data_IF_989518181827
#
_entry.id   IF_989518181827
#
_cell.length_a   1.000
_cell.length_b   1.000
_cell.length_c   1.000
_cell.angle_alpha   90.00
_cell.angle_beta   90.00
_cell.angle_gamma   90.00
#
_symmetry.space_group_name_H-M   'P 1'
#
loop_
_entity.id
_entity.type
_entity.pdbx_description
1 polymer ?
#
# COMPACT_ATOMS: atom_id res chain seq x y z
N UNK A 1 37.93 -6.92 -16.21
CA UNK A 1 37.26 -6.28 -14.73
C UNK A 1 36.13 -5.22 -15.48
N UNK A 2 36.21 -4.58 -16.70
CA UNK A 2 35.56 -3.27 -17.20
C UNK A 2 34.15 -3.80 -17.44
N UNK A 3 33.39 -4.58 -17.88
CA UNK A 3 32.16 -4.82 -18.54
C UNK A 3 31.17 -5.34 -17.51
N UNK A 4 31.81 -6.14 -16.54
CA UNK A 4 30.90 -6.61 -15.35
C UNK A 4 30.34 -5.70 -14.68
N UNK A 5 31.60 -4.67 -14.04
CA UNK A 5 30.60 -3.51 -13.21
C UNK A 5 29.80 -2.40 -13.81
N UNK A 6 30.13 -2.43 -15.57
CA UNK A 6 28.67 -1.72 -16.13
C UNK A 6 27.24 -2.32 -16.35
N UNK A 7 27.56 -3.22 -16.58
CA UNK A 7 26.14 -4.35 -16.62
C UNK A 7 25.12 -4.24 -14.82
N UNK A 8 26.18 -4.11 -14.32
CA UNK A 8 25.07 -4.67 -12.77
C UNK A 8 24.74 -2.95 -12.64
N UNK A 9 25.75 -2.02 -12.86
CA UNK A 9 24.95 -0.52 -12.53
C UNK A 9 23.70 -0.15 -13.36
N UNK A 10 24.00 -0.42 -14.53
CA UNK A 10 22.79 0.02 -15.73
C UNK A 10 21.58 -1.01 -14.47
N UNK A 11 21.20 -2.28 -14.55
CA UNK A 11 20.58 -3.29 -13.65
C UNK A 11 20.33 -2.30 -12.03
N UNK A 12 20.99 -1.49 -11.56
CA UNK A 12 20.74 -1.01 -10.45
C UNK A 12 19.63 0.28 -10.27
N UNK A 13 20.34 0.78 -11.78
CA UNK A 13 19.69 1.98 -12.11
C UNK A 13 17.99 2.00 -12.75
N UNK A 14 18.27 0.81 -13.60
CA UNK A 14 16.59 0.17 -13.94
C UNK A 14 15.74 -0.40 -12.84
N UNK A 15 16.46 -0.94 -11.68
CA UNK A 15 15.77 -1.44 -10.53
C UNK A 15 15.37 -0.17 -9.45
N UNK A 16 15.98 0.90 -9.62
CA UNK A 16 15.70 2.04 -8.99
C UNK A 16 14.70 2.41 -9.91
N UNK A 17 14.48 3.00 -10.97
CA UNK A 17 13.38 3.51 -11.37
C UNK A 17 12.16 2.61 -11.66
N UNK A 18 11.95 1.36 -11.84
CA UNK A 18 10.91 0.36 -12.20
C UNK A 18 10.56 0.25 -10.47
N UNK A 19 10.91 0.05 -9.42
CA UNK A 19 10.88 -0.07 -7.95
C UNK A 19 9.59 0.96 -7.23
N UNK A 20 9.63 2.33 -8.05
CA UNK A 20 8.88 3.25 -7.83
C UNK A 20 7.71 3.45 -8.44
N UNK A 21 7.17 2.35 -9.71
CA UNK A 21 6.37 2.29 -10.55
C UNK A 21 5.26 0.88 -9.86
N UNK A 22 5.44 0.10 -8.67
CA UNK A 22 5.06 -1.23 -8.44
C UNK A 22 5.50 -1.02 -7.10
N UNK A 23 4.61 -1.76 -6.15
CA UNK A 23 4.66 -2.28 -4.55
C UNK A 23 5.28 -3.16 -3.99
N UNK A 24 5.88 -4.06 -5.05
CA UNK A 24 6.31 -5.08 -5.32
C UNK A 24 8.13 -5.03 -4.93
N UNK A 25 8.82 -5.89 -4.55
CA UNK A 25 10.39 -5.79 -3.79
C UNK A 25 10.86 -6.33 -5.23
N UNK A 26 11.58 -5.70 -6.12
CA UNK A 26 12.15 -6.28 -7.16
C UNK A 26 13.86 -6.55 -6.75
N UNK A 27 14.06 -7.44 -7.37
CA UNK A 27 15.87 -7.89 -6.97
C UNK A 27 16.24 -8.72 -8.44
N UNK A 28 17.82 -8.71 -8.19
CA UNK A 28 18.47 -9.31 -8.92
C UNK A 28 18.90 -10.09 -8.19
N UNK A 29 19.39 -11.48 -8.58
CA UNK A 29 20.54 -12.14 -7.72
C UNK A 29 21.55 -12.95 -8.69
N UNK A 30 23.03 -12.73 -8.57
CA UNK A 30 23.43 -13.78 -9.38
C UNK A 30 24.05 -14.56 -8.72
N UNK A 31 23.34 -15.54 -9.47
CA UNK A 31 23.56 -17.16 -8.99
C UNK A 31 25.08 -17.78 -8.76
N UNK A 32 25.89 -16.86 -9.31
CA UNK A 32 27.55 -17.56 -9.56
C UNK A 32 28.17 -17.15 -8.49
N UNK A 33 28.00 -15.22 -8.02
CA UNK A 33 28.88 -15.19 -6.89
C UNK A 33 28.09 -14.63 -5.47
N UNK A 34 26.74 -15.84 -5.74
CA UNK A 34 25.79 -15.62 -4.04
C UNK A 34 25.92 -13.70 -4.05
N UNK A 35 25.35 -13.13 -4.92
CA UNK A 35 25.47 -11.59 -4.98
C UNK A 35 23.66 -11.32 -5.47
N UNK A 36 23.07 -10.67 -4.14
CA UNK A 36 21.92 -10.26 -4.38
C UNK A 36 21.31 -8.62 -4.36
N UNK A 37 20.72 -7.87 -5.05
CA UNK A 37 20.07 -6.49 -4.86
C UNK A 37 18.66 -6.72 -4.85
N UNK A 38 18.35 -6.05 -4.11
CA UNK A 38 16.28 -6.06 -3.49
C UNK A 38 16.30 -4.49 -4.32
N UNK A 39 15.06 -4.13 -4.25
CA UNK A 39 14.63 -3.09 -4.16
C UNK A 39 14.61 -2.01 -2.90
N UNK A 40 15.62 -0.78 -2.51
CA UNK A 40 15.34 -0.58 -1.23
C UNK A 40 14.25 -0.11 -0.02
N UNK A 41 12.81 -0.34 -0.74
CA UNK A 41 11.47 -0.69 0.38
C UNK A 41 11.79 -1.70 1.29
N UNK A 42 12.40 -2.64 0.56
CA UNK A 42 12.52 -4.00 1.29
C UNK A 42 13.11 -4.11 2.85
N UNK A 43 13.77 -3.65 2.85
CA UNK A 43 14.57 -3.13 4.56
C UNK A 43 13.61 -2.30 5.50
N UNK A 44 12.32 -1.62 4.75
CA UNK A 44 11.61 -1.50 5.50
C UNK A 44 10.42 -2.08 6.30
N UNK A 45 10.42 -3.18 5.24
CA UNK A 45 8.84 -4.24 5.83
C UNK A 45 9.80 -5.67 6.00
N UNK A 46 10.78 -5.79 5.91
CA UNK A 46 11.34 -7.24 6.06
C UNK A 46 12.51 -7.15 7.11
N UNK A 47 13.19 -7.90 7.96
CA UNK A 47 14.40 -7.85 8.74
C UNK A 47 15.96 -8.36 7.55
N UNK A 48 15.79 -7.19 6.92
CA UNK A 48 16.93 -7.79 5.96
C UNK A 48 17.37 -5.78 6.43
N UNK A 49 18.58 -5.93 6.89
CA UNK A 49 19.35 -4.29 7.43
C UNK A 49 19.89 -3.69 5.65
N UNK A 50 20.03 -4.15 4.88
CA UNK A 50 20.68 -3.93 3.81
C UNK A 50 19.90 -4.75 2.42
N UNK A 51 19.65 -3.67 1.14
CA UNK A 51 19.19 -4.18 0.03
C UNK A 51 19.67 -5.00 -1.03
N UNK A 52 21.57 -4.65 -0.56
CA UNK A 52 22.24 -5.35 -1.28
C UNK A 52 23.43 -5.95 -0.62
N UNK A 53 23.75 -7.18 -1.15
CA UNK A 53 24.31 -8.38 0.05
C UNK A 53 24.89 -9.28 -0.54
N UNK A 54 26.35 -9.74 -0.13
CA UNK A 54 27.02 -11.17 -0.79
C UNK A 54 26.57 -11.72 0.19
N UNK A 55 27.07 -13.19 -0.12
CA UNK A 55 26.63 -14.34 0.58
C UNK A 55 24.89 -14.24 0.92
N UNK A 56 24.01 -14.21 -0.11
CA UNK A 56 22.66 -13.86 -0.70
C UNK A 56 22.32 -15.22 0.23
N UNK A 57 22.76 -16.43 0.23
CA UNK A 57 21.62 -17.28 0.81
C UNK A 57 22.26 -17.96 2.17
N UNK A 58 23.38 -17.18 2.38
CA UNK A 58 23.31 -17.31 3.95
C UNK A 58 22.17 -16.34 4.68
N UNK A 59 21.93 -15.02 4.01
CA UNK A 59 21.71 -13.60 5.00
C UNK A 59 20.05 -14.05 4.64
N UNK A 60 19.48 -14.54 3.58
CA UNK A 60 18.26 -15.09 3.37
C UNK A 60 17.50 -16.19 3.93
N UNK A 61 18.41 -17.24 4.57
CA UNK A 61 18.00 -17.95 5.88
C UNK A 61 18.03 -17.07 6.98
N UNK A 62 18.17 -16.71 7.53
CA UNK A 62 17.58 -15.88 8.67
C UNK A 62 16.30 -15.21 8.56
N UNK A 63 16.04 -14.30 7.08
CA UNK A 63 14.42 -14.17 6.96
C UNK A 63 13.45 -14.84 6.71
N UNK A 64 13.68 -16.54 5.74
CA UNK A 64 13.14 -17.33 5.18
C UNK A 64 12.79 -18.17 6.55
N UNK A 65 11.48 -18.60 6.80
CA UNK A 65 11.18 -19.30 7.52
C UNK A 65 11.82 -20.41 7.40
N UNK A 66 12.17 -21.19 8.94
CA UNK A 66 13.22 -22.36 9.05
C UNK A 66 12.15 -23.53 8.40
N UNK A 67 11.66 -24.39 8.11
CA UNK A 67 10.55 -25.16 7.28
C UNK A 67 10.77 -25.35 6.20
N UNK A 68 10.89 -23.66 5.30
CA UNK A 68 10.78 -23.26 3.87
C UNK A 68 11.63 -23.38 3.44
N UNK A 69 13.29 -23.13 4.13
CA UNK A 69 14.15 -22.89 3.59
C UNK A 69 14.88 -24.06 2.34
N UNK A 70 14.73 -25.09 2.80
CA UNK A 70 15.43 -26.53 2.40
C UNK A 70 14.28 -26.41 0.98
N UNK A 71 12.90 -25.96 0.90
CA UNK A 71 12.43 -26.16 -0.19
C UNK A 71 12.64 -25.24 -1.63
N UNK A 72 13.16 -23.53 -0.87
CA UNK A 72 13.23 -22.73 -1.29
C UNK A 72 14.89 -22.85 -2.50
N UNK A 73 15.62 -23.15 -1.48
CA UNK A 73 17.38 -23.13 -2.00
C UNK A 73 16.92 -24.45 -2.90
N UNK A 74 16.37 -25.38 -2.76
CA UNK A 74 16.40 -26.66 -3.53
C UNK A 74 16.43 -26.06 -5.30
N UNK A 75 14.87 -25.43 -4.86
CA UNK A 75 14.47 -24.69 -5.83
C UNK A 75 15.00 -23.95 -7.18
N UNK A 76 16.35 -23.06 -6.37
CA UNK A 76 17.47 -22.02 -6.58
C UNK A 76 17.95 -22.88 -7.39
N UNK A 77 18.62 -23.92 -6.64
CA UNK A 77 19.81 -24.97 -7.13
C UNK A 77 19.31 -25.79 -8.69
N UNK A 78 18.30 -25.68 -8.35
CA UNK A 78 17.73 -26.84 -9.87
C UNK A 78 17.21 -25.69 -11.04
N UNK A 79 17.28 -24.28 -10.83
CA UNK A 79 17.15 -23.13 -11.45
C UNK A 79 18.50 -22.79 -11.80
N UNK A 80 19.33 -23.00 -10.70
CA UNK A 80 20.81 -22.85 -11.71
C UNK A 80 21.39 -23.67 -12.24
N UNK A 81 21.22 -24.89 -12.06
CA UNK A 81 21.52 -25.99 -12.63
C UNK A 81 21.54 -25.85 -14.02
N UNK A 82 20.10 -25.46 -14.61
CA UNK A 82 18.98 -25.01 -15.48
C UNK A 82 18.28 -26.56 -15.97
N UNK A 83 17.97 -26.91 -14.96
CA UNK A 83 16.74 -28.08 -15.25
C UNK A 83 15.33 -26.89 -14.69
N UNK A 84 14.86 -26.23 -14.38
CA UNK A 84 13.70 -25.16 -14.46
C UNK A 84 14.22 -23.77 -15.13
N UNK A 85 14.02 -22.98 -15.79
CA UNK A 85 13.79 -21.44 -16.02
C UNK A 85 13.49 -20.80 -15.44
N UNK A 86 12.48 -20.63 -13.96
CA UNK A 86 11.72 -19.65 -13.37
C UNK A 86 11.72 -20.10 -12.27
N UNK A 87 11.76 -19.27 -10.73
CA UNK A 87 11.07 -19.67 -10.00
C UNK A 87 10.05 -19.21 -9.31
N UNK A 88 9.08 -20.21 -9.15
CA UNK A 88 7.82 -19.45 -8.83
C UNK A 88 7.08 -20.05 -7.69
N UNK A 89 7.51 -19.23 -6.10
CA UNK A 89 7.24 -19.76 -5.16
C UNK A 89 6.43 -19.14 -4.15
N UNK A 90 5.78 -19.57 -3.29
CA UNK A 90 4.92 -19.15 -1.75
C UNK A 90 5.34 -19.23 -0.87
N UNK A 91 6.54 -18.94 0.38
CA UNK A 91 6.47 -19.26 1.26
C UNK A 91 6.81 -18.12 2.34
N UNK A 92 6.91 -18.20 3.51
CA UNK A 92 7.18 -16.91 4.63
C UNK A 92 9.15 -16.13 4.74
N UNK A 93 8.65 -15.07 5.10
CA UNK A 93 9.80 -13.76 5.39
C UNK A 93 9.55 -13.47 6.77
N UNK A 94 10.01 -12.86 7.40
CA UNK A 94 10.21 -12.48 8.63
C UNK A 94 9.52 -10.84 8.59
N UNK A 95 8.86 -10.46 8.74
CA UNK A 95 8.62 -9.02 8.58
C UNK A 95 8.82 -8.36 10.08
N UNK A 96 8.86 -6.90 9.77
CA UNK A 96 9.64 -5.75 10.51
C UNK A 96 8.16 -6.17 11.95
N UNK A 97 7.25 -6.27 11.22
CA UNK A 97 6.27 -5.59 12.11
C UNK A 97 5.61 -6.95 12.75
N UNK A 98 5.11 -7.96 11.52
CA UNK A 98 4.16 -8.78 11.70
C UNK A 98 5.10 -9.98 12.01
N UNK A 99 5.84 -10.21 12.41
CA UNK A 99 6.76 -12.26 12.54
C UNK A 99 6.94 -12.82 11.05
N UNK A 100 5.99 -13.70 10.95
CA UNK A 100 6.79 -14.41 9.57
C UNK A 100 5.12 -13.92 8.94
N UNK A 101 5.52 -13.69 7.32
CA UNK A 101 4.28 -13.62 6.12
C UNK A 101 4.49 -14.39 5.25
N UNK A 102 3.70 -14.37 4.20
CA UNK A 102 3.49 -15.22 3.73
C UNK A 102 3.95 -13.91 2.25
N UNK A 103 4.69 -14.78 1.49
CA UNK A 103 5.22 -13.53 0.45
C UNK A 103 4.89 -14.42 -0.94
N UNK A 104 4.45 -13.97 -2.25
CA UNK A 104 4.98 -14.79 -3.06
C UNK A 104 6.28 -14.01 -4.35
N UNK A 105 7.40 -15.08 -4.31
CA UNK A 105 8.50 -14.92 -5.24
C UNK A 105 8.48 -15.15 -6.14
N UNK A 106 8.78 -14.25 -7.80
CA UNK A 106 8.66 -14.87 -8.91
C UNK A 106 9.72 -14.63 -9.68
N UNK A 107 10.65 -14.97 -9.99
CA UNK A 107 11.90 -15.23 -10.94
C UNK A 107 12.19 -15.77 -11.95
N UNK A 108 12.70 -14.91 -13.09
CA UNK A 108 12.93 -16.06 -14.26
C UNK A 108 14.68 -15.91 -14.16
N UNK A 109 15.09 -16.98 -14.95
CA UNK A 109 16.48 -17.36 -15.00
C UNK A 109 16.56 -16.46 -16.62
N UNK A 110 18.00 -15.48 -16.14
CA UNK A 110 18.59 -14.70 -17.25
C UNK A 110 19.96 -15.11 -17.00
N UNK A 111 20.14 -15.51 -18.35
CA UNK A 111 21.76 -15.71 -18.83
C UNK A 111 22.71 -14.45 -19.94
N UNK A 112 23.67 -13.69 -19.17
CA UNK A 112 23.73 -12.52 -19.46
C UNK A 112 25.69 -12.60 -19.27
N UNK A 113 26.28 -12.64 -20.35
CA UNK A 113 27.68 -12.81 -20.40
C UNK A 113 28.60 -14.27 -19.93
N UNK A 114 27.59 -14.91 -19.66
CA UNK A 114 27.97 -16.53 -19.01
C UNK A 114 27.76 -16.28 -18.10
N UNK A 115 27.00 -15.48 -17.39
CA UNK A 115 26.96 -15.59 -15.32
C UNK A 115 25.30 -15.52 -16.11
N UNK A 116 24.49 -16.73 -14.86
CA UNK A 116 23.24 -17.21 -14.18
C UNK A 116 22.65 -15.98 -13.44
N UNK A 117 21.57 -15.07 -13.59
CA UNK A 117 20.64 -14.31 -12.72
C UNK A 117 19.58 -14.66 -12.90
N UNK A 118 18.69 -14.55 -11.41
CA UNK A 118 17.93 -14.53 -11.22
C UNK A 118 17.08 -13.45 -11.01
N UNK A 119 16.21 -12.47 -11.91
CA UNK A 119 15.78 -11.90 -11.99
C UNK A 119 14.27 -12.08 -11.62
N UNK A 120 13.72 -10.96 -10.65
CA UNK A 120 12.29 -11.24 -10.49
C UNK A 120 11.72 -9.89 -9.00
N UNK A 121 10.42 -10.94 -8.84
CA UNK A 121 10.14 -9.60 -7.82
C UNK A 121 9.22 -10.76 -6.64
N UNK A 122 9.43 -9.83 -5.87
CA UNK A 122 9.05 -10.80 -4.11
C UNK A 122 7.45 -9.86 -3.70
N UNK A 123 6.48 -10.28 -3.62
CA UNK A 123 5.21 -9.55 -3.14
C UNK A 123 5.01 -10.05 -1.75
N UNK A 124 3.98 -9.15 -1.19
CA UNK A 124 3.82 -9.91 0.39
C UNK A 124 2.36 -10.51 -0.23
N UNK A 125 1.82 -11.90 0.48
CA UNK A 125 0.65 -11.93 0.27
C UNK A 125 -0.35 -11.47 1.18
N UNK A 126 -1.49 -11.07 0.73
CA UNK A 126 -2.34 -10.10 1.72
C UNK A 126 -1.84 -8.89 2.49
N UNK A 127 -0.79 -8.76 1.73
CA UNK A 127 -0.70 -7.28 1.69
C UNK A 127 -1.29 -5.98 0.95
N UNK A 128 -2.14 -5.04 1.47
CA UNK A 128 -3.31 -4.42 1.18
C UNK A 128 -2.75 -3.67 -0.10
N UNK A 129 -3.04 -3.74 -1.17
CA UNK A 129 -2.81 -2.21 -1.92
C UNK A 129 -2.63 -0.91 -1.75
N UNK A 130 -1.13 0.25 -1.94
CA UNK A 130 -1.71 1.64 -1.40
C UNK A 130 -3.12 1.84 -2.37
N UNK A 131 -3.15 1.26 -3.44
CA UNK A 131 -4.58 2.15 -4.14
C UNK A 131 -5.77 0.98 -4.12
N UNK A 132 -7.19 1.77 -3.52
CA UNK A 132 -8.25 0.42 -3.79
C UNK A 132 -8.71 0.12 -5.26
N UNK A 133 -9.02 -1.28 -5.46
CA UNK A 133 -9.13 -1.56 -7.05
C UNK A 133 -10.49 -0.89 -7.26
N UNK A 134 -11.59 -0.30 -6.52
CA UNK A 134 -12.76 -0.38 -7.03
C UNK A 134 -12.76 1.17 -6.98
N UNK A 135 -12.49 2.03 -5.93
CA UNK A 135 -12.32 3.61 -6.16
C UNK A 135 -11.26 4.17 -6.73
N UNK A 136 -10.12 3.67 -6.98
CA UNK A 136 -8.58 3.80 -7.37
C UNK A 136 -7.95 4.83 -6.43
N UNK A 137 -8.31 5.44 -5.28
CA UNK A 137 -7.62 6.03 -4.30
C UNK A 137 -6.73 5.32 -3.52
N UNK A 138 -6.13 6.05 -2.66
CA UNK A 138 -5.23 5.71 -1.36
C UNK A 138 -6.06 4.98 -0.10
N UNK A 139 -5.57 3.77 0.17
CA UNK A 139 -5.79 2.81 0.94
C UNK A 139 -5.13 3.43 2.70
N UNK A 140 -5.68 3.02 3.88
CA UNK A 140 -5.54 3.18 5.12
C UNK A 140 -3.81 2.84 4.98
N UNK A 141 -3.23 1.78 4.68
CA UNK A 141 -2.12 2.09 4.24
C UNK A 141 -1.24 3.13 4.26
N UNK A 142 -1.44 3.72 3.16
CA UNK A 142 -0.91 5.42 2.78
C UNK A 142 -0.97 5.96 3.85
N UNK A 143 -2.11 6.20 4.66
CA UNK A 143 -2.70 6.89 5.82
C UNK A 143 -1.46 6.77 6.75
N UNK A 144 -1.08 5.58 7.04
CA UNK A 144 -0.12 5.23 8.28
C UNK A 144 1.18 5.84 8.21
N UNK A 145 1.55 5.72 6.57
CA UNK A 145 2.80 5.98 6.39
C UNK A 145 3.30 6.95 6.09
N UNK A 146 2.21 7.67 5.76
CA UNK A 146 2.26 9.09 5.73
C UNK A 146 2.17 9.91 7.37
N UNK A 147 1.52 9.84 7.77
CA UNK A 147 1.04 10.30 9.50
C UNK A 147 2.56 10.33 10.16
N UNK A 148 3.30 8.99 9.70
CA UNK A 148 5.07 8.49 10.67
C UNK A 148 5.72 9.88 10.11
N UNK A 149 5.50 10.30 8.65
CA UNK A 149 6.39 11.35 7.75
C UNK A 149 6.18 12.45 8.25
N UNK A 150 4.58 12.51 8.40
CA UNK A 150 4.17 14.29 9.17
C UNK A 150 4.68 13.93 10.70
N UNK A 151 4.74 12.93 11.50
CA UNK A 151 5.48 13.54 13.12
C UNK A 151 6.83 13.33 12.82
N UNK A 152 7.47 13.46 11.90
CA UNK A 152 9.00 13.18 11.81
C UNK A 152 9.68 14.80 11.29
N UNK A 153 8.44 15.36 10.92
CA UNK A 153 8.78 16.79 10.38
C UNK A 153 8.57 17.89 10.88
N UNK A 154 8.04 18.13 12.28
CA UNK A 154 7.44 19.25 12.83
C UNK A 154 6.17 19.19 13.22
N UNK A 155 5.32 19.01 14.25
CA UNK A 155 4.72 18.60 14.71
C UNK A 155 2.99 19.25 14.17
N UNK A 156 2.11 18.54 13.93
CA UNK A 156 1.04 19.62 12.91
C UNK A 156 -0.30 19.11 13.83
N UNK A 157 -1.31 20.16 13.28
CA UNK A 157 -2.20 20.07 13.68
C UNK A 157 -3.54 19.85 12.63
N UNK A 158 -4.15 19.01 13.14
CA UNK A 158 -4.96 19.37 11.65
C UNK A 158 -6.63 18.26 12.32
N UNK A 159 -7.97 17.86 10.38
CA UNK A 159 -8.74 17.76 11.19
C UNK A 159 -8.43 16.21 10.44
N UNK A 160 -9.35 14.96 10.98
CA UNK A 160 -9.26 13.85 10.20
C UNK A 160 -10.97 13.81 10.76
N UNK A 161 -11.59 13.25 9.14
CA UNK A 161 -13.31 12.98 9.46
C UNK A 161 -12.98 11.39 8.80
N UNK A 162 -14.04 10.67 9.12
CA UNK A 162 -14.37 9.39 8.87
C UNK A 162 -15.68 9.34 8.16
N UNK A 163 -15.90 8.84 7.06
CA UNK A 163 -17.38 9.07 6.42
C UNK A 163 -17.54 7.35 5.84
N UNK A 164 -18.92 6.93 6.39
CA UNK A 164 -19.22 5.98 6.05
C UNK A 164 -20.68 6.08 5.22
N UNK A 165 -20.60 5.22 4.49
CA UNK A 165 -22.52 5.00 3.38
C UNK A 165 -23.50 4.16 4.39
N UNK A 166 -24.55 4.63 4.80
CA UNK A 166 -25.01 4.37 5.38
C UNK A 166 -25.89 3.02 4.66
N UNK A 167 -26.44 2.11 5.67
CA UNK A 167 -27.04 0.40 5.09
C UNK A 167 -26.70 0.07 3.76
N UNK A 168 -24.99 0.23 3.47
CA UNK A 168 -24.43 -0.24 2.41
C UNK A 168 -24.57 -1.85 2.18
N UNK A 169 -24.63 -2.17 3.03
CA UNK A 169 -25.02 -3.71 3.22
C UNK A 169 -26.14 -4.30 2.45
N UNK A 170 -27.27 -3.14 2.89
CA UNK A 170 -28.68 -3.62 2.15
C UNK A 170 -28.61 -3.05 0.56
N UNK A 171 -27.56 -2.24 0.30
CA UNK A 171 -27.34 -1.71 -0.78
C UNK A 171 -26.91 -2.60 -1.80
N UNK A 172 -26.15 -3.45 -1.47
CA UNK A 172 -25.56 -4.77 -1.85
C UNK A 172 -26.26 -5.95 -2.12
N UNK A 173 -26.96 -6.01 -1.14
CA UNK A 173 -28.04 -7.19 -1.33
C UNK A 173 -29.45 -7.05 -1.94
N UNK A 174 -29.82 -5.77 -2.20
CA UNK A 174 -30.86 -5.62 -2.80
C UNK A 174 -30.49 -5.34 -4.48
N UNK A 175 -29.53 -4.21 -4.48
CA UNK A 175 -29.17 -3.92 -6.33
C UNK A 175 -27.91 -4.93 -6.31
N UNK A 176 -27.09 -6.12 -5.93
CA UNK A 176 -26.23 -6.94 -6.00
C UNK A 176 -24.49 -5.68 -5.53
N UNK A 177 -23.48 -6.17 -5.74
CA UNK A 177 -22.47 -6.39 -5.34
C UNK A 177 -21.67 -5.29 -6.51
N UNK A 178 -21.99 -4.83 -7.83
CA UNK A 178 -21.59 -4.65 -8.54
C UNK A 178 -21.97 -2.60 -8.41
N UNK A 179 -23.12 -2.43 -8.06
CA UNK A 179 -24.06 -1.33 -7.79
C UNK A 179 -23.18 -1.26 -6.65
N UNK A 180 -23.03 -1.51 -5.65
CA UNK A 180 -22.47 -1.31 -4.19
C UNK A 180 -20.63 -0.80 -5.29
N UNK A 181 -20.49 -1.56 -5.51
CA UNK A 181 -18.65 -0.61 -6.21
C UNK A 181 -19.06 0.61 -6.96
N UNK A 182 -20.59 0.64 -7.83
CA UNK A 182 -20.54 2.29 -8.39
C UNK A 182 -20.83 3.24 -7.49
N UNK A 183 -21.33 2.87 -6.21
CA UNK A 183 -21.59 3.92 -5.43
C UNK A 183 -20.71 4.36 -4.78
N UNK A 184 -19.33 3.59 -4.36
CA UNK A 184 -18.00 3.46 -3.91
C UNK A 184 -17.47 4.34 -4.41
N UNK A 185 -17.57 4.20 -6.47
CA UNK A 185 -16.68 4.94 -6.86
C UNK A 185 -17.12 6.39 -7.18
N UNK A 186 -18.59 6.49 -6.58
CA UNK A 186 -19.21 8.14 -7.39
C UNK A 186 -19.24 8.76 -5.61
N UNK A 187 -18.94 8.17 -4.59
CA UNK A 187 -18.55 9.10 -3.15
C UNK A 187 -17.23 8.96 -3.47
N UNK A 188 -16.14 8.01 -4.04
CA UNK A 188 -15.01 8.57 -3.99
C UNK A 188 -14.54 9.72 -5.28
N UNK A 189 -15.28 9.67 -5.87
CA UNK A 189 -15.12 11.22 -7.20
C UNK A 189 -15.23 12.19 -6.73
N UNK A 190 -16.89 12.30 -5.97
CA UNK A 190 -16.60 13.18 -4.92
C UNK A 190 -16.11 14.19 -4.43
N UNK A 191 -15.25 13.01 -3.44
CA UNK A 191 -14.39 13.28 -2.46
C UNK A 191 -13.19 13.88 -3.00
N UNK A 192 -12.69 12.88 -4.19
CA UNK A 192 -11.40 13.67 -4.92
C UNK A 192 -11.66 14.85 -4.94
N UNK A 193 -13.04 15.08 -6.11
CA UNK A 193 -13.07 16.47 -6.73
C UNK A 193 -13.19 17.63 -5.39
N UNK A 194 -13.44 17.25 -4.10
CA UNK A 194 -13.58 18.06 -3.19
C UNK A 194 -12.04 18.76 -2.44
N UNK A 195 -11.38 17.78 -2.77
CA UNK A 195 -9.82 17.52 -2.13
C UNK A 195 -9.22 18.56 -3.21
N UNK A 196 -9.34 18.77 -4.01
CA UNK A 196 -8.71 19.93 -4.86
C UNK A 196 -8.92 21.44 -4.81
N UNK A 197 -10.23 21.45 -4.05
CA UNK A 197 -10.70 22.75 -3.75
C UNK A 197 -10.25 22.88 -2.68
N UNK A 198 -10.29 22.32 -1.62
CA UNK A 198 -10.36 22.73 0.32
C UNK A 198 -9.15 22.16 0.87
N UNK A 199 -8.13 21.49 -0.08
CA UNK A 199 -6.40 21.06 -0.10
C UNK A 199 -6.65 20.01 1.34
N UNK A 200 -7.51 18.78 0.82
CA UNK A 200 -7.33 17.86 1.85
C UNK A 200 -7.04 16.33 1.38
N UNK A 201 -6.54 15.20 2.11
CA UNK A 201 -6.21 13.96 1.37
C UNK A 201 -7.01 12.82 1.74
N UNK A 202 -7.69 12.48 0.71
CA UNK A 202 -8.77 11.33 0.93
C UNK A 202 -8.26 9.78 1.02
N UNK A 203 -8.52 8.97 1.38
CA UNK A 203 -8.48 7.22 2.10
C UNK A 203 -9.63 6.83 2.02
N UNK A 204 -9.53 5.32 1.07
CA UNK A 204 -10.51 4.18 1.65
C UNK A 204 -10.14 2.90 2.75
N UNK A 205 -10.92 2.91 4.06
CA UNK A 205 -10.30 2.15 4.60
C UNK A 205 -10.83 0.86 4.30
N UNK A 206 -12.46 0.64 5.29
CA UNK A 206 -12.44 -1.05 4.67
C UNK A 206 -14.16 -0.99 4.24
N UNK A 207 -14.27 -1.54 3.72
CA UNK A 207 -15.91 -1.61 3.38
C UNK A 207 -16.31 -0.58 2.50
N UNK A 208 -17.45 -0.05 3.15
CA UNK A 208 -18.00 1.29 2.79
C UNK A 208 -17.26 2.71 3.89
N UNK A 209 -16.35 2.57 4.34
CA UNK A 209 -15.75 3.59 4.94
C UNK A 209 -14.42 4.65 4.22
N UNK A 210 -14.61 5.09 4.15
CA UNK A 210 -13.34 6.53 3.69
C UNK A 210 -13.19 7.87 4.86
N UNK A 211 -11.82 8.03 4.65
CA UNK A 211 -11.23 9.09 5.28
C UNK A 211 -10.64 10.09 5.22
N UNK A 212 -10.98 11.31 5.31
CA UNK A 212 -9.64 13.08 5.17
C UNK A 212 -9.58 13.01 6.41
N UNK A 213 -8.19 13.91 5.21
CA UNK A 213 -7.57 14.37 6.74
C UNK A 213 -7.04 15.89 6.07
N UNK A 214 -7.28 16.39 6.96
CA UNK A 214 -6.50 18.53 6.56
C UNK A 214 -5.91 18.34 7.40
N UNK A 215 -4.91 19.09 6.65
CA UNK A 215 -3.38 19.29 8.33
C UNK A 215 -3.41 21.10 7.99
N UNK A 216 -3.32 21.70 9.50
CA UNK A 216 -2.78 22.91 9.32
C UNK A 216 -4.45 23.89 9.48
N UNK A 217 -5.25 22.86 9.08
CA UNK A 217 -7.00 24.15 8.98
C UNK A 217 -6.43 25.00 10.03
N UNK A 218 -6.82 26.20 9.90
CA UNK A 218 -6.97 27.69 10.54
C UNK A 218 -8.20 27.67 10.37
N UNK A 219 -8.85 28.29 11.86
CA UNK A 219 -10.20 28.75 12.21
C UNK A 219 -10.78 28.18 12.58
N UNK A 220 -12.43 27.82 12.99
CA UNK A 220 -13.27 26.56 13.61
C UNK A 220 -12.86 25.45 12.91
N UNK A 221 -12.40 24.97 13.23
CA UNK A 221 -12.23 22.87 12.92
C UNK A 221 -13.90 22.51 12.86
N UNK A 222 -14.47 22.78 13.82
CA UNK A 222 -16.19 22.13 13.89
C UNK A 222 -16.67 22.83 13.32
N UNK A 223 -16.76 23.61 12.91
CA UNK A 223 -17.72 24.49 11.31
C UNK A 223 -16.85 24.29 10.19
N UNK A 224 -15.90 23.97 10.12
CA UNK A 224 -15.36 24.14 8.50
C UNK A 224 -15.58 22.07 8.03
N UNK A 225 -15.56 21.58 9.49
CA UNK A 225 -15.89 20.01 8.98
C UNK A 225 -17.27 20.25 8.85
N UNK A 226 -18.47 20.51 9.43
CA UNK A 226 -20.01 20.46 9.23
C UNK A 226 -20.22 20.98 7.43
N UNK A 227 -19.40 22.24 7.45
CA UNK A 227 -19.74 22.72 5.97
C UNK A 227 -19.17 21.63 5.07
N UNK A 228 -18.35 21.21 5.02
CA UNK A 228 -17.53 19.62 4.34
C UNK A 228 -18.32 18.76 4.16
N UNK A 229 -19.08 18.61 5.41
CA UNK A 229 -19.56 17.47 5.34
C UNK A 229 -21.40 17.39 4.40
N UNK A 230 -21.43 18.91 4.63
CA UNK A 230 -22.87 19.74 3.80
C UNK A 230 -22.72 20.05 2.32
N UNK A 231 -21.52 20.28 1.85
CA UNK A 231 -21.03 20.31 0.52
C UNK A 231 -21.31 18.86 -0.25
N UNK A 232 -20.41 17.57 0.78
CA UNK A 232 -20.22 16.36 0.17
C UNK A 232 -21.81 15.56 0.30
N UNK A 233 -23.01 15.77 0.53
CA UNK A 233 -23.88 15.71 0.55
C UNK A 233 -24.76 16.09 -0.87
N UNK A 234 -24.58 17.70 -0.73
CA UNK A 234 -25.69 18.25 -1.71
C UNK A 234 -24.68 17.81 -3.06
N UNK A 235 -23.39 17.90 -3.37
CA UNK A 235 -23.21 17.00 -4.14
C UNK A 235 -23.50 15.35 -4.58
N UNK A 236 -23.67 14.36 -3.74
CA UNK A 236 -24.03 13.01 -3.63
C UNK A 236 -25.27 13.62 -4.31
N UNK A 237 -26.15 14.40 -4.15
CA UNK A 237 -28.05 14.35 -4.07
C UNK A 237 -27.74 14.55 -5.72
N UNK A 238 -26.41 15.94 -5.98
CA UNK A 238 -26.64 16.30 -7.10
C UNK A 238 -26.24 15.06 -8.42
N UNK A 239 -25.29 14.39 -8.56
CA UNK A 239 -24.76 13.58 -8.89
C UNK A 239 -26.08 12.16 -8.79
N UNK A 240 -26.46 11.92 -7.82
CA UNK A 240 -27.82 10.77 -8.21
C UNK A 240 -28.98 11.62 -9.16
N UNK A 241 -29.05 12.95 -9.02
CA UNK A 241 -30.02 13.23 -9.87
C UNK A 241 -29.62 13.15 -11.36
N UNK A 242 -29.00 14.03 -11.98
CA UNK A 242 -27.91 14.05 -12.51
C UNK A 242 -27.82 13.41 -13.65
N UNK A 243 -27.42 11.82 -12.95
CA UNK A 243 -27.30 10.21 -13.75
C UNK A 243 -28.94 9.47 -13.79
N UNK A 244 -29.59 10.03 -13.16
CA UNK A 244 -30.77 8.97 -12.87
C UNK A 244 -30.51 7.84 -12.46
N UNK A 245 -29.91 7.90 -11.34
CA UNK A 245 -29.77 6.61 -10.23
C UNK A 245 -30.68 6.20 -9.93
N UNK A 246 -30.92 5.02 -10.06
CA UNK A 246 -32.51 4.26 -9.00
C UNK A 246 -32.13 3.78 -7.63
N UNK A 247 -30.69 4.36 -7.25
CA UNK A 247 -29.99 4.06 -5.67
C UNK A 247 -29.53 5.25 -5.07
N UNK A 248 -30.43 5.28 -3.67
CA UNK A 248 -30.36 6.74 -3.24
C UNK A 248 -29.30 6.70 -1.92
N UNK A 249 -28.37 6.80 -1.80
CA UNK A 249 -28.02 6.75 -0.38
C UNK A 249 -27.24 8.03 0.37
N UNK A 250 -27.12 8.08 1.70
CA UNK A 250 -26.95 8.77 2.07
C UNK A 250 -25.18 8.12 2.79
N UNK A 251 -24.83 9.40 3.45
CA UNK A 251 -23.43 9.16 4.84
C UNK A 251 -23.46 9.50 5.85
N UNK A 252 -23.08 9.02 6.85
CA UNK A 252 -22.51 9.36 8.36
C UNK A 252 -21.04 9.96 8.30
N UNK A 253 -20.65 11.12 9.03
CA UNK A 253 -19.44 11.28 9.63
C UNK A 253 -19.08 12.07 10.75
N UNK A 254 -18.19 11.06 11.16
CA UNK A 254 -17.32 11.45 12.22
C UNK A 254 -16.40 12.15 12.41
N UNK A 255 -15.53 13.53 12.90
CA UNK A 255 -14.57 14.16 12.98
C UNK A 255 -13.87 14.34 14.46
N UNK A 256 -12.38 14.42 14.33
CA UNK A 256 -11.87 14.64 15.29
C UNK A 256 -10.69 15.74 14.69
N UNK A 257 -10.46 16.42 16.01
CA UNK A 257 -9.25 17.31 15.87
C UNK A 257 -8.12 16.91 16.45
N UNK A 258 -6.96 17.00 15.83
CA UNK A 258 -5.83 16.06 16.19
C UNK A 258 -4.61 17.07 16.17
N UNK A 259 -3.44 16.97 17.10
CA UNK A 259 -2.61 17.62 17.56
C UNK A 259 -1.34 16.35 17.65
N UNK A 260 0.15 16.12 16.50
CA UNK A 260 0.68 15.36 16.29
C UNK A 260 1.96 15.33 17.55
N UNK A 261 1.26 16.57 18.38
CA UNK A 261 3.01 16.50 19.32
C UNK A 261 2.02 16.03 20.34
N UNK A 262 0.59 15.15 20.39
CA UNK A 262 -0.10 14.64 21.85
C UNK A 262 -0.60 13.24 21.07
N UNK A 263 -1.27 13.94 20.44
CA UNK A 263 -1.95 12.41 19.54
C UNK A 263 -1.43 11.17 18.91
N UNK A 264 -1.33 9.84 18.99
CA UNK A 264 -0.29 8.96 18.34
C UNK A 264 -1.44 8.73 17.18
N UNK A 265 -1.09 8.06 15.95
CA UNK A 265 -2.17 7.33 15.38
C UNK A 265 -2.88 6.76 15.43
N UNK A 266 -3.01 5.51 16.53
CA UNK A 266 -3.76 5.05 16.82
C UNK A 266 -4.97 5.63 17.43
N UNK A 267 -4.54 6.78 18.46
CA UNK A 267 -5.68 7.44 19.42
C UNK A 267 -6.50 8.10 18.28
N UNK A 268 -6.07 9.07 16.83
CA UNK A 268 -6.81 9.72 16.18
C UNK A 268 -7.55 9.18 15.18
N UNK A 269 -7.03 7.68 15.18
CA UNK A 269 -8.10 6.68 14.52
C UNK A 269 -9.08 6.19 15.21
N UNK A 270 -9.01 5.68 16.71
CA UNK A 270 -10.18 5.59 17.82
C UNK A 270 -10.72 6.47 17.80
N UNK A 271 -10.40 7.49 17.93
CA UNK A 271 -11.66 9.10 18.19
C UNK A 271 -12.10 9.40 17.07
N UNK A 272 -11.52 9.16 15.83
CA UNK A 272 -12.70 9.45 14.55
C UNK A 272 -13.36 8.52 14.51
N UNK A 273 -12.87 7.13 14.61
CA UNK A 273 -14.08 6.00 14.95
C UNK A 273 -15.38 6.18 15.56
N UNK A 274 -15.29 6.56 17.18
CA UNK A 274 -15.86 6.71 18.00
C UNK A 274 -16.60 7.82 17.67
N UNK A 275 -16.58 9.14 16.78
CA UNK A 275 -17.47 10.41 16.57
C UNK A 275 -18.12 9.52 15.40
N UNK A 276 -18.11 8.45 14.66
CA UNK A 276 -18.40 8.29 13.62
C UNK A 276 -20.23 7.09 14.26
N UNK A 277 -19.51 6.74 15.09
CA UNK A 277 -20.67 6.06 15.67
C UNK A 277 -21.35 6.14 17.34
#
# INVERSE_FOLDING_TARGET
>A
MGQMGEDIADWKYFLSIISKCTDDYLYIYDLSDDYAIYSSSITKDFELDVAEFSNAGRKLKDVIYPDDYEAVFNNISELQNGHISCHNMEYRWKSRKNGYVFISCRGQLVRRNGINYMIGRVSEIGKKNRYDNVTGIYTDLILEDRYDDIVKSDGHTGCIMQIGIDNFKEINEKYGTKTGDEVLAILAGILVRQSKEQTFSVYRTRGDEFIIVSLDMSGDIKKNAKMLYKTIREDIDSVIDDRGYDVFFNISAGAYAFDTNTDTYKDIIKNTRFALH
#
